data_IF_368245245144
#
_entry.id   IF_368245245144
#
_cell.length_a   1.000
_cell.length_b   1.000
_cell.length_c   1.000
_cell.angle_alpha   90.00
_cell.angle_beta   90.00
_cell.angle_gamma   90.00
#
_symmetry.space_group_name_H-M   'P 1'
#
loop_
_entity.id
_entity.type
_entity.pdbx_description
1 polymer ?
#
# COMPACT_ATOMS: atom_id res chain seq x y z
N UNK A 1 32.46 11.91 14.84
CA UNK A 1 31.61 13.13 14.73
C UNK A 1 31.65 12.59 12.96
N UNK A 2 30.74 12.02 12.61
CA UNK A 2 30.53 12.16 11.25
C UNK A 2 29.70 13.30 11.19
N UNK A 3 29.89 14.38 10.04
CA UNK A 3 28.97 15.51 9.93
C UNK A 3 27.36 14.82 9.31
N UNK A 4 26.72 15.74 10.31
CA UNK A 4 25.17 15.35 9.40
C UNK A 4 25.35 16.02 7.73
N UNK A 5 25.16 14.39 7.22
CA UNK A 5 25.26 14.98 6.42
C UNK A 5 23.39 15.32 5.80
N UNK A 6 23.28 16.88 4.75
CA UNK A 6 22.20 16.99 4.89
C UNK A 6 21.76 16.77 3.52
N UNK A 7 20.52 16.96 3.38
CA UNK A 7 19.76 16.23 1.98
C UNK A 7 19.89 17.46 0.49
N UNK A 8 20.34 17.22 -0.31
CA UNK A 8 20.74 18.21 -1.08
C UNK A 8 19.29 18.27 -1.78
N UNK A 9 19.49 20.37 -2.15
CA UNK A 9 18.00 20.55 -2.65
C UNK A 9 18.03 19.81 -4.00
N UNK A 10 16.52 20.48 -4.54
CA UNK A 10 16.35 20.32 -5.57
C UNK A 10 17.09 20.98 -7.00
N UNK A 11 17.15 21.92 -6.76
CA UNK A 11 18.26 22.93 -7.62
C UNK A 11 19.58 22.19 -8.09
N UNK A 12 19.98 21.84 -6.73
CA UNK A 12 21.37 21.52 -6.83
C UNK A 12 21.31 19.85 -7.77
N UNK A 13 20.05 18.73 -7.25
CA UNK A 13 20.31 17.57 -7.95
C UNK A 13 19.91 17.78 -9.69
N UNK A 14 18.92 19.34 -9.83
CA UNK A 14 18.34 19.15 -10.80
C UNK A 14 19.71 19.79 -12.27
N UNK A 15 20.52 20.74 -11.25
CA UNK A 15 22.02 20.96 -11.85
C UNK A 15 23.07 19.74 -11.97
N UNK A 16 23.14 18.98 -12.08
CA UNK A 16 23.92 17.79 -11.79
C UNK A 16 23.03 16.68 -12.82
N UNK A 17 21.51 16.49 -12.59
CA UNK A 17 21.14 15.70 -13.85
C UNK A 17 21.21 16.35 -14.91
N UNK A 18 21.52 17.86 -14.97
CA UNK A 18 21.29 17.93 -16.31
C UNK A 18 23.02 18.27 -17.15
N UNK A 19 23.70 18.06 -16.18
CA UNK A 19 25.19 17.39 -16.58
C UNK A 19 24.95 16.22 -17.43
N UNK A 20 24.63 15.31 -16.44
CA UNK A 20 24.45 13.86 -17.06
C UNK A 20 23.14 13.72 -18.09
N UNK A 21 22.22 14.75 -18.38
CA UNK A 21 21.64 14.47 -19.70
C UNK A 21 22.67 15.18 -20.76
N UNK A 22 23.41 15.87 -20.20
CA UNK A 22 24.41 16.84 -21.82
C UNK A 22 25.13 15.78 -22.63
N UNK A 23 26.17 15.18 -21.25
CA UNK A 23 27.23 14.03 -22.04
C UNK A 23 26.74 12.26 -21.42
N UNK A 24 25.89 11.88 -20.73
CA UNK A 24 25.46 10.67 -20.39
C UNK A 24 25.54 10.06 -19.87
N UNK A 25 25.78 8.93 -19.44
CA UNK A 25 26.02 7.84 -18.32
C UNK A 25 27.56 7.40 -18.43
N UNK A 26 28.09 7.13 -19.71
CA UNK A 26 29.38 7.09 -20.01
C UNK A 26 30.40 8.16 -19.75
N UNK A 27 30.07 9.49 -19.40
CA UNK A 27 30.87 10.66 -19.15
C UNK A 27 31.22 10.95 -17.46
N UNK A 28 30.17 9.93 -16.82
CA UNK A 28 30.15 10.04 -15.44
C UNK A 28 31.31 10.56 -14.56
N UNK A 29 32.21 10.02 -14.92
CA UNK A 29 33.63 9.49 -14.26
C UNK A 29 34.62 11.35 -14.75
N UNK A 30 34.04 11.80 -15.49
CA UNK A 30 34.64 13.24 -16.16
C UNK A 30 33.82 14.46 -15.66
N UNK A 31 32.37 14.03 -14.94
CA UNK A 31 31.25 15.36 -14.63
C UNK A 31 31.66 15.48 -12.92
N UNK A 32 31.33 16.71 -12.58
CA UNK A 32 30.97 17.15 -10.95
C UNK A 32 30.04 16.89 -10.45
N UNK A 33 29.66 16.10 -10.06
CA UNK A 33 27.61 16.01 -9.57
C UNK A 33 27.85 15.48 -8.35
N UNK A 34 28.54 16.64 -7.27
CA UNK A 34 28.43 17.36 -5.42
C UNK A 34 26.82 16.74 -5.18
N UNK A 35 25.62 16.57 -6.13
CA UNK A 35 24.57 16.75 -5.17
C UNK A 35 24.22 15.05 -5.14
N UNK A 36 24.80 14.02 -6.51
CA UNK A 36 23.96 12.95 -6.70
C UNK A 36 25.01 12.26 -6.13
N UNK A 37 26.46 12.54 -6.12
CA UNK A 37 27.50 11.40 -4.86
C UNK A 37 26.99 12.14 -3.58
N UNK A 38 26.47 13.05 -3.40
CA UNK A 38 25.79 12.99 -1.61
C UNK A 38 24.89 12.30 -1.15
N UNK A 39 24.04 12.31 -2.41
CA UNK A 39 22.93 11.42 -2.50
C UNK A 39 23.25 9.52 -2.15
N UNK A 40 24.08 9.79 -3.30
CA UNK A 40 24.54 7.78 -3.40
C UNK A 40 25.70 7.76 -1.68
N UNK A 41 25.86 8.50 -0.98
CA UNK A 41 26.59 8.90 0.40
C UNK A 41 25.64 8.36 0.97
N UNK A 42 24.77 9.07 1.20
CA UNK A 42 23.50 9.00 1.93
C UNK A 42 22.75 7.67 1.89
N UNK A 43 22.77 7.10 0.57
CA UNK A 43 21.87 5.63 -0.03
C UNK A 43 23.24 4.69 0.46
N UNK A 44 24.57 4.57 1.04
CA UNK A 44 25.21 3.97 1.57
C UNK A 44 25.67 2.86 0.19
N UNK A 45 25.86 3.59 -0.84
CA UNK A 45 26.49 3.18 -2.06
C UNK A 45 27.94 3.34 -1.98
N UNK A 46 28.37 4.61 -1.57
CA UNK A 46 30.08 4.86 -1.26
C UNK A 46 30.25 5.35 -0.02
N UNK A 47 31.49 4.88 0.63
CA UNK A 47 31.97 5.87 2.04
C UNK A 47 31.79 6.70 2.05
N UNK A 48 32.72 7.63 1.33
CA UNK A 48 32.70 9.35 0.66
C UNK A 48 32.62 9.16 -0.54
N UNK A 49 32.03 10.55 -1.05
CA UNK A 49 32.29 11.02 -2.53
C UNK A 49 33.39 10.88 -3.34
N UNK A 50 33.17 9.61 -4.11
CA UNK A 50 34.01 9.19 -4.82
C UNK A 50 33.78 9.05 -6.24
N UNK A 51 34.45 9.48 -7.26
CA UNK A 51 34.16 9.92 -8.94
C UNK A 51 34.28 8.81 -9.37
N UNK A 52 34.11 7.50 -8.90
CA UNK A 52 33.10 6.43 -9.33
C UNK A 52 31.60 6.61 -10.12
N UNK A 53 32.04 5.96 -11.05
CA UNK A 53 30.43 5.86 -11.79
C UNK A 53 29.12 4.83 -11.26
N UNK A 54 29.92 3.98 -10.56
CA UNK A 54 28.72 2.52 -10.59
C UNK A 54 27.62 3.53 -9.32
N UNK A 55 28.05 4.05 -7.97
CA UNK A 55 27.19 4.51 -6.94
C UNK A 55 26.18 5.99 -7.98
N UNK A 56 26.83 6.50 -8.79
CA UNK A 56 25.81 7.73 -9.48
C UNK A 56 24.85 6.81 -10.61
N UNK A 57 25.09 5.78 -11.10
CA UNK A 57 24.25 4.92 -11.91
C UNK A 57 23.22 4.59 -10.71
N UNK A 58 23.73 3.71 -10.15
CA UNK A 58 22.81 3.25 -9.14
C UNK A 58 21.51 4.11 -8.55
N UNK A 59 22.03 4.97 -8.28
CA UNK A 59 20.90 5.97 -7.62
C UNK A 59 19.78 6.35 -9.15
N UNK A 60 20.40 6.66 -10.31
CA UNK A 60 19.72 6.84 -11.44
C UNK A 60 18.70 5.70 -12.09
N UNK A 61 19.27 4.46 -11.27
CA UNK A 61 18.06 3.61 -11.81
C UNK A 61 17.44 3.07 -10.71
N UNK A 62 17.66 3.34 -9.47
CA UNK A 62 16.69 3.43 -8.22
C UNK A 62 15.66 4.75 -8.43
N UNK A 63 15.92 5.98 -8.68
CA UNK A 63 15.28 6.96 -9.31
C UNK A 63 14.07 6.84 -10.48
N UNK A 64 14.75 6.05 -11.50
CA UNK A 64 13.92 5.48 -12.75
C UNK A 64 12.63 4.77 -12.48
N UNK A 65 13.59 3.51 -11.60
CA UNK A 65 12.92 2.57 -10.88
C UNK A 65 11.33 2.98 -10.45
N UNK A 66 11.33 3.74 -9.59
CA UNK A 66 10.45 4.73 -8.96
C UNK A 66 9.41 5.82 -10.14
N UNK A 67 10.05 5.96 -11.31
CA UNK A 67 8.54 6.67 -11.98
C UNK A 67 7.42 5.55 -12.42
N UNK A 68 7.70 3.86 -11.68
CA UNK A 68 6.80 2.88 -11.99
C UNK A 68 6.59 2.17 -13.08
N UNK A 69 7.62 2.29 -13.87
CA UNK A 69 7.46 1.50 -15.08
C UNK A 69 7.06 2.31 -16.54
N UNK A 70 6.86 1.77 -17.63
CA UNK A 70 6.61 1.95 -18.82
C UNK A 70 7.33 2.85 -19.38
N UNK A 71 6.65 4.17 -20.60
CA UNK A 71 7.31 4.37 -21.52
C UNK A 71 8.09 5.69 -20.68
N UNK A 72 7.63 6.25 -19.28
CA UNK A 72 8.19 7.43 -18.98
C UNK A 72 9.67 6.60 -18.55
N UNK A 73 9.82 5.68 -18.23
CA UNK A 73 11.24 4.93 -17.85
C UNK A 73 11.97 4.81 -18.76
N UNK A 74 11.85 3.95 -19.70
CA UNK A 74 12.33 4.00 -21.10
C UNK A 74 12.79 5.06 -21.81
N UNK A 75 12.36 6.22 -21.64
CA UNK A 75 12.31 7.35 -22.18
C UNK A 75 13.52 8.30 -21.46
N UNK A 76 13.45 8.00 -19.62
CA UNK A 76 14.87 8.24 -19.27
C UNK A 76 16.16 7.40 -18.98
N UNK A 77 15.71 6.15 -19.51
CA UNK A 77 16.43 5.43 -19.80
C UNK A 77 17.25 5.70 -21.12
N UNK A 78 16.71 5.93 -21.73
CA UNK A 78 17.31 6.28 -23.38
C UNK A 78 17.91 7.26 -23.35
N UNK A 79 17.21 8.83 -22.44
CA UNK A 79 17.73 9.88 -22.66
C UNK A 79 19.24 9.76 -21.53
N UNK A 80 19.20 9.48 -20.98
CA UNK A 80 20.58 9.33 -20.26
C UNK A 80 21.78 8.46 -20.58
N UNK A 81 21.41 7.29 -21.39
CA UNK A 81 21.76 6.13 -21.98
C UNK A 81 22.53 4.75 -21.06
N UNK A 82 21.34 4.77 -19.99
CA UNK A 82 21.46 3.97 -19.27
C UNK A 82 21.18 2.31 -19.37
N UNK A 83 20.10 2.31 -20.31
CA UNK A 83 20.21 1.17 -21.72
C UNK A 83 21.38 0.50 -22.35
N UNK A 84 21.18 -0.93 -22.14
CA UNK A 84 22.13 -1.81 -22.29
C UNK A 84 23.05 -1.01 -24.03
N UNK A 85 24.09 -1.60 -24.29
CA UNK A 85 25.15 -0.59 -25.12
C UNK A 85 24.45 0.90 -25.83
N UNK A 86 24.16 1.99 -24.59
CA UNK A 86 23.79 3.06 -25.07
C UNK A 86 24.70 4.01 -24.10
N UNK A 87 25.58 3.83 -23.34
CA UNK A 87 26.60 4.53 -22.45
C UNK A 87 27.13 5.97 -23.47
N UNK A 88 27.56 5.10 -24.48
CA UNK A 88 28.34 5.72 -25.67
C UNK A 88 27.65 6.54 -26.47
N UNK A 89 26.40 6.79 -26.65
CA UNK A 89 25.26 7.15 -27.63
C UNK A 89 25.71 9.36 -27.62
N UNK A 90 25.85 9.88 -28.28
CA UNK A 90 25.75 11.24 -28.19
C UNK A 90 24.01 11.81 -27.76
N UNK A 91 24.07 12.96 -27.60
CA UNK A 91 23.08 13.72 -26.86
C UNK A 91 21.82 13.27 -27.62
N UNK A 92 22.05 13.47 -29.27
CA UNK A 92 21.12 13.57 -30.23
C UNK A 92 20.27 12.65 -30.65
N UNK A 93 21.51 11.33 -30.60
CA UNK A 93 20.71 9.96 -30.88
C UNK A 93 19.92 9.80 -29.97
N UNK A 94 20.47 9.89 -28.24
CA UNK A 94 19.73 9.47 -27.20
C UNK A 94 18.39 10.10 -27.02
N UNK A 95 17.99 11.54 -27.75
CA UNK A 95 16.75 12.32 -27.64
C UNK A 95 16.45 11.77 -28.86
N UNK A 96 17.15 10.88 -29.80
CA UNK A 96 15.75 10.50 -30.81
C UNK A 96 15.30 9.20 -30.21
N UNK A 97 16.01 8.58 -29.51
CA UNK A 97 15.35 6.80 -28.99
C UNK A 97 14.39 7.23 -28.17
N UNK A 98 14.95 8.28 -27.18
CA UNK A 98 13.64 8.67 -26.33
C UNK A 98 12.46 9.53 -27.00
N UNK A 99 12.77 10.11 -27.75
CA UNK A 99 11.19 10.86 -28.34
C UNK A 99 10.44 9.67 -29.46
N UNK A 100 10.98 8.63 -29.83
CA UNK A 100 10.33 7.63 -30.64
C UNK A 100 9.53 7.03 -29.67
N UNK A 101 9.58 6.85 -28.49
CA UNK A 101 8.60 5.99 -27.87
C UNK A 101 7.65 6.64 -27.48
N UNK A 102 7.19 7.97 -27.47
CA UNK A 102 6.28 8.94 -27.89
C UNK A 102 5.89 9.12 -29.08
N UNK A 103 6.74 8.79 -30.50
CA UNK A 103 6.04 9.16 -31.66
C UNK A 103 6.22 10.42 -32.12
N UNK A 104 6.88 11.32 -31.09
CA UNK A 104 7.66 12.48 -31.88
C UNK A 104 9.18 12.60 -31.92
N UNK A 105 9.44 13.59 -33.17
CA UNK A 105 10.25 14.03 -33.60
C UNK A 105 10.91 14.55 -32.64
N UNK A 106 12.74 14.37 -32.26
CA UNK A 106 13.68 14.62 -31.28
C UNK A 106 13.50 16.24 -30.79
N UNK A 107 13.30 17.32 -32.21
CA UNK A 107 13.13 18.59 -32.02
C UNK A 107 12.21 19.13 -31.49
N UNK A 108 10.87 18.47 -30.93
CA UNK A 108 9.90 18.49 -30.31
C UNK A 108 10.13 17.96 -28.67
N UNK A 109 10.73 16.69 -28.56
CA UNK A 109 11.18 16.58 -27.44
C UNK A 109 11.92 17.09 -26.77
N UNK A 110 13.00 17.94 -27.24
CA UNK A 110 14.19 18.61 -26.15
C UNK A 110 13.58 20.13 -25.72
N UNK A 111 12.35 19.87 -25.96
CA UNK A 111 11.63 21.26 -25.52
C UNK A 111 11.07 21.13 -24.87
N UNK A 112 9.65 21.02 -24.02
CA UNK A 112 9.09 20.96 -23.06
C UNK A 112 8.58 19.13 -22.54
N UNK A 113 8.82 18.66 -23.23
CA UNK A 113 8.75 16.65 -22.80
C UNK A 113 9.92 16.56 -22.47
N UNK A 114 11.27 16.67 -22.27
CA UNK A 114 12.83 16.72 -22.15
C UNK A 114 12.59 17.15 -20.67
N UNK A 115 12.11 18.87 -20.94
CA UNK A 115 12.21 19.59 -19.30
C UNK A 115 11.50 19.38 -18.44
N UNK A 116 10.21 18.06 -18.41
CA UNK A 116 9.31 17.74 -17.70
C UNK A 116 10.00 16.39 -16.85
N UNK A 117 10.27 15.61 -17.75
CA UNK A 117 11.15 14.36 -17.94
C UNK A 117 12.22 14.83 -16.37
N UNK A 118 12.87 15.89 -16.91
CA UNK A 118 13.85 15.88 -16.27
C UNK A 118 14.03 16.57 -14.69
N UNK A 119 12.89 17.37 -15.07
CA UNK A 119 12.12 18.21 -13.53
C UNK A 119 11.33 16.44 -12.52
N UNK A 120 10.91 15.47 -13.23
CA UNK A 120 10.49 15.05 -12.34
C UNK A 120 11.20 13.71 -12.09
N UNK A 121 12.29 13.89 -12.90
CA UNK A 121 13.81 12.59 -12.40
C UNK A 121 13.91 13.41 -11.17
N UNK A 122 14.39 14.30 -10.86
CA UNK A 122 14.91 14.92 -9.79
C UNK A 122 14.46 15.16 -8.83
N UNK A 123 12.87 14.91 -9.32
CA UNK A 123 12.39 14.68 -7.58
C UNK A 123 12.12 13.35 -7.23
N UNK A 124 11.92 12.36 -7.99
CA UNK A 124 12.81 11.11 -7.80
C UNK A 124 14.08 10.14 -7.27
N UNK A 125 14.46 11.46 -7.78
CA UNK A 125 16.22 11.23 -7.17
C UNK A 125 16.43 11.66 -5.48
N UNK A 126 15.51 12.61 -5.39
CA UNK A 126 15.61 13.28 -3.89
C UNK A 126 14.57 12.22 -3.34
N UNK A 127 13.12 11.39 -3.63
CA UNK A 127 12.95 10.50 -3.12
C UNK A 127 13.55 9.16 -2.35
N UNK A 128 14.66 8.94 -3.25
CA UNK A 128 15.81 7.80 -3.03
C UNK A 128 16.69 8.22 -1.50
N UNK A 129 16.71 9.72 -1.66
CA UNK A 129 17.71 10.08 -0.32
C UNK A 129 16.90 10.29 0.55
N UNK A 130 15.32 10.67 0.36
CA UNK A 130 15.11 10.59 1.79
C UNK A 130 14.36 9.38 2.34
N UNK A 131 14.09 7.72 1.04
CA UNK A 131 13.89 6.69 1.72
C UNK A 131 15.11 6.34 2.58
N UNK A 132 16.15 6.49 1.94
CA UNK A 132 17.76 5.92 2.92
C UNK A 132 17.48 6.53 3.99
N UNK A 133 17.75 8.21 4.13
CA UNK A 133 17.41 8.44 5.15
C UNK A 133 16.49 8.30 6.44
N UNK A 134 15.14 7.96 6.30
CA UNK A 134 14.27 7.13 6.57
C UNK A 134 14.81 5.59 7.19
N UNK A 135 15.58 4.86 6.23
CA UNK A 135 16.27 3.65 6.73
C UNK A 135 17.58 3.52 7.79
N UNK A 136 18.20 4.51 7.45
CA UNK A 136 19.23 4.82 8.49
C UNK A 136 18.98 5.87 9.55
N UNK A 137 17.65 6.49 10.05
CA UNK A 137 17.35 6.64 11.13
C UNK A 137 16.38 5.40 11.83
N UNK A 138 16.41 4.50 10.87
CA UNK A 138 15.61 3.49 11.72
C UNK A 138 16.68 2.74 12.43
N UNK A 139 17.93 2.44 11.75
CA UNK A 139 19.10 1.80 12.17
C UNK A 139 19.76 2.55 12.88
N UNK A 140 19.75 3.43 13.38
CA UNK A 140 20.01 4.36 14.69
C UNK A 140 19.39 4.58 15.62
N UNK A 141 17.92 4.26 15.60
CA UNK A 141 16.47 3.63 16.50
C UNK A 141 16.91 2.45 17.08
N UNK A 142 16.96 1.28 16.17
CA UNK A 142 17.56 -0.08 17.00
C UNK A 142 18.92 0.61 17.67
N UNK A 143 19.60 0.56 17.15
CA UNK A 143 21.04 0.79 18.14
C UNK A 143 20.36 2.13 19.63
N UNK A 144 19.52 3.07 19.39
CA UNK A 144 19.43 3.99 20.20
C UNK A 144 18.16 4.49 20.76
N UNK A 145 17.47 4.18 21.92
CA UNK A 145 15.93 3.48 22.37
C UNK A 145 15.19 5.18 22.76
N UNK A 146 15.94 5.75 21.58
CA UNK A 146 14.68 6.85 22.11
C UNK A 146 14.55 8.03 20.72
N UNK A 147 13.26 7.77 19.86
CA UNK A 147 12.89 8.81 18.67
C UNK A 147 11.78 10.07 19.59
N UNK A 148 12.09 10.79 20.82
CA UNK A 148 11.47 11.59 21.02
C UNK A 148 11.92 13.28 20.65
N UNK A 149 12.96 13.28 19.73
CA UNK A 149 13.74 14.44 19.39
C UNK A 149 13.56 14.53 17.56
N UNK A 150 12.93 14.04 17.41
CA UNK A 150 12.35 13.91 15.67
C UNK A 150 11.32 14.47 14.72
N UNK A 151 11.43 15.19 13.79
CA UNK A 151 10.60 15.48 12.88
C UNK A 151 10.56 14.07 12.15
N UNK A 152 10.77 13.35 12.64
CA UNK A 152 11.14 11.94 11.74
C UNK A 152 9.78 11.16 12.96
N UNK A 153 9.68 11.58 13.68
CA UNK A 153 8.33 11.70 14.40
C UNK A 153 6.95 11.28 14.13
N UNK A 154 6.90 12.72 13.67
CA UNK A 154 5.59 13.21 12.32
C UNK A 154 5.62 12.17 11.29
N UNK A 155 6.63 12.08 10.14
CA UNK A 155 6.48 11.35 9.27
C UNK A 155 6.31 9.72 9.06
N UNK A 156 6.86 8.96 10.92
CA UNK A 156 6.26 7.55 11.32
C UNK A 156 4.59 7.92 11.47
N UNK A 157 3.79 9.06 11.94
CA UNK A 157 2.46 8.82 12.45
C UNK A 157 1.53 9.01 10.74
N UNK A 158 2.30 9.63 10.30
CA UNK A 158 1.45 10.20 9.20
C UNK A 158 1.56 8.75 8.29
N UNK A 159 2.44 7.54 8.26
CA UNK A 159 2.98 6.85 7.64
C UNK A 159 1.74 5.60 8.53
N UNK A 160 1.90 5.49 9.42
CA UNK A 160 0.72 4.99 9.90
C UNK A 160 -0.67 4.94 9.88
N UNK A 161 -0.75 6.57 9.91
CA UNK A 161 -2.23 7.04 9.63
C UNK A 161 -3.19 6.19 7.92
N UNK A 162 -1.63 6.71 7.40
CA UNK A 162 -1.65 5.53 5.79
C UNK A 162 -2.20 3.97 5.85
N UNK A 163 -1.67 3.36 7.06
CA UNK A 163 -1.64 2.05 6.95
C UNK A 163 -3.17 1.81 7.86
N UNK A 164 -3.39 2.43 8.37
CA UNK A 164 -4.45 2.59 9.77
C UNK A 164 -5.88 2.45 8.54
N UNK A 165 -5.82 3.46 7.35
CA UNK A 165 -6.61 3.63 6.74
C UNK A 165 -7.07 2.29 5.32
N UNK A 166 -5.81 1.32 5.32
CA UNK A 166 -5.87 0.05 4.86
C UNK A 166 -6.38 -1.30 5.69
N UNK A 167 -6.03 -0.54 7.11
CA UNK A 167 -6.55 -1.40 7.58
C UNK A 167 -8.14 -1.68 8.29
N UNK A 168 -8.56 -0.66 7.89
CA UNK A 168 -9.65 -0.32 8.60
C UNK A 168 -10.93 -1.12 7.37
N UNK A 169 -10.61 -1.35 6.04
CA UNK A 169 -11.46 -1.83 5.12
C UNK A 169 -10.99 -3.51 5.38
N UNK A 170 -9.31 -3.72 5.61
CA UNK A 170 -8.93 -5.55 5.56
C UNK A 170 -9.84 -6.01 6.79
N UNK A 171 -9.92 -5.18 7.85
CA UNK A 171 -10.90 -5.59 9.27
C UNK A 171 -12.06 -6.08 9.03
N UNK A 172 -12.45 -4.76 8.13
CA UNK A 172 -14.14 -5.01 8.04
C UNK A 172 -13.99 -6.26 6.85
N UNK A 173 -13.13 -6.41 5.99
CA UNK A 173 -13.66 -7.55 4.88
C UNK A 173 -13.16 -8.72 5.65
N UNK A 174 -12.19 -9.60 6.77
CA UNK A 174 -12.47 -10.34 7.20
C UNK A 174 -13.63 -10.58 7.71
N UNK A 175 -14.30 -9.43 8.67
CA UNK A 175 -15.26 -10.05 10.06
C UNK A 175 -16.70 -10.31 9.04
N UNK A 176 -16.51 -9.45 7.64
CA UNK A 176 -18.01 -9.86 6.72
C UNK A 176 -17.48 -10.92 6.17
N UNK A 177 -16.37 -11.23 5.95
CA UNK A 177 -16.42 -13.09 4.68
C UNK A 177 -16.88 -13.79 6.03
N UNK A 178 -16.02 -13.61 7.38
CA UNK A 178 -16.86 -15.00 8.46
C UNK A 178 -17.97 -14.91 8.59
N UNK A 179 -18.27 -14.19 9.16
CA UNK A 179 -19.99 -13.59 9.10
C UNK A 179 -21.17 -14.39 7.97
N UNK A 180 -20.65 -14.01 6.45
CA UNK A 180 -20.93 -14.51 5.89
C UNK A 180 -20.97 -15.92 5.66
N UNK A 181 -19.97 -17.11 5.72
CA UNK A 181 -19.59 -17.93 6.24
C UNK A 181 -20.63 -18.87 7.17
N UNK A 182 -20.61 -18.15 8.45
CA UNK A 182 -21.27 -18.36 9.70
C UNK A 182 -22.69 -18.54 9.18
N UNK A 183 -22.80 -16.87 8.66
CA UNK A 183 -24.74 -17.50 8.59
C UNK A 183 -24.93 -18.53 7.27
N UNK A 184 -23.98 -18.68 6.24
CA UNK A 184 -24.18 -19.92 5.41
C UNK A 184 -24.46 -20.98 6.16
N UNK A 185 -23.75 -21.37 7.25
CA UNK A 185 -23.55 -22.70 7.94
C UNK A 185 -24.34 -23.23 8.27
N UNK A 186 -25.03 -21.91 9.27
CA UNK A 186 -26.22 -22.19 10.46
C UNK A 186 -27.04 -22.68 9.57
N UNK A 187 -27.44 -22.21 8.34
CA UNK A 187 -28.73 -22.10 7.30
C UNK A 187 -28.64 -23.60 6.57
N UNK A 188 -27.66 -23.97 6.47
CA UNK A 188 -27.47 -25.38 6.04
C UNK A 188 -27.43 -26.93 7.09
N UNK A 189 -27.39 -26.12 8.75
CA UNK A 189 -27.66 -27.10 9.13
C UNK A 189 -28.66 -27.63 9.87
N UNK A 190 -30.20 -26.94 9.54
CA UNK A 190 -31.42 -26.77 9.37
C UNK A 190 -31.51 -27.00 11.20
N UNK A 191 -30.59 -25.89 11.98
CA UNK A 191 -30.80 -26.01 13.26
C UNK A 191 -31.63 -24.85 13.43
N UNK A 192 -32.81 -24.60 14.24
CA UNK A 192 -33.65 -23.12 14.20
C UNK A 192 -32.91 -21.90 13.86
N UNK A 193 -33.06 -20.95 13.57
CA UNK A 193 -32.62 -19.56 13.26
C UNK A 193 -32.24 -19.38 14.64
N UNK A 194 -30.67 -19.57 15.57
CA UNK A 194 -30.53 -19.04 16.54
C UNK A 194 -30.65 -17.68 17.33
N UNK A 195 -32.02 -17.52 17.64
CA UNK A 195 -32.51 -16.01 18.08
C UNK A 195 -31.41 -15.20 17.97
N UNK A 196 -30.91 -14.78 16.82
CA UNK A 196 -30.39 -13.37 16.72
C UNK A 196 -31.21 -12.17 16.36
N UNK A 197 -32.53 -12.59 16.32
CA UNK A 197 -33.42 -11.75 15.91
C UNK A 197 -33.94 -10.70 17.51
N UNK A 198 -32.66 -10.02 18.02
CA UNK A 198 -32.82 -8.89 19.09
C UNK A 198 -32.95 -7.26 18.49
N UNK A 199 -33.22 -7.55 17.61
CA UNK A 199 -33.16 -6.11 16.73
C UNK A 199 -33.42 -5.79 15.51
N UNK A 200 -34.34 -6.86 15.31
CA UNK A 200 -35.15 -6.74 13.60
C UNK A 200 -34.40 -6.62 12.83
N UNK A 201 -32.72 -6.75 12.76
CA UNK A 201 -32.07 -6.78 11.26
C UNK A 201 -30.97 -7.78 11.01
N UNK A 202 -31.26 -8.53 11.08
CA UNK A 202 -30.97 -9.92 10.86
C UNK A 202 -30.14 -9.80 9.19
N UNK A 203 -28.56 -9.45 9.76
CA UNK A 203 -28.21 -9.52 7.87
C UNK A 203 -27.90 -10.68 7.08
N UNK A 204 -28.92 -10.98 6.26
CA UNK A 204 -28.53 -12.34 5.44
C UNK A 204 -26.59 -12.16 4.71
N UNK A 205 -26.94 -13.79 4.73
CA UNK A 205 -25.72 -13.94 3.60
C UNK A 205 -25.48 -13.07 2.69
N UNK A 206 -26.15 -12.65 1.62
CA UNK A 206 -26.31 -11.87 0.71
C UNK A 206 -25.86 -10.38 1.00
N UNK A 207 -26.10 -10.10 2.07
CA UNK A 207 -25.95 -8.59 2.62
C UNK A 207 -24.92 -8.79 3.37
N UNK A 208 -24.04 -9.52 3.56
CA UNK A 208 -22.71 -9.75 3.97
C UNK A 208 -21.81 -9.77 2.86
N UNK A 209 -21.90 -10.59 2.20
CA UNK A 209 -21.63 -10.21 0.71
C UNK A 209 -21.43 -9.27 0.10
N UNK A 210 -22.49 -8.62 0.23
CA UNK A 210 -22.13 -6.97 -0.16
C UNK A 210 -21.10 -5.85 0.52
N UNK A 211 -21.77 -6.04 1.41
CA UNK A 211 -20.33 -5.37 2.57
C UNK A 211 -19.10 -6.17 2.19
N UNK A 212 -18.85 -7.10 2.52
CA UNK A 212 -17.71 -7.61 1.70
C UNK A 212 -17.12 -7.18 0.73
N UNK A 213 -17.93 -7.51 -0.23
CA UNK A 213 -16.97 -6.49 -2.17
C UNK A 213 -16.66 -4.99 -1.44
N UNK A 214 -17.79 -4.27 -1.05
CA UNK A 214 -17.54 -2.50 -0.79
C UNK A 214 -16.43 -2.81 0.22
N UNK A 215 -15.92 -3.38 1.09
CA UNK A 215 -14.98 -3.45 1.83
C UNK A 215 -13.47 -3.31 0.84
N UNK A 216 -13.60 -4.88 0.41
CA UNK A 216 -12.31 -5.19 -0.47
C UNK A 216 -12.11 -3.97 -1.55
N UNK A 217 -13.20 -3.69 -2.44
CA UNK A 217 -13.01 -2.54 -3.14
C UNK A 217 -12.43 -0.85 -2.31
N UNK A 218 -12.75 -0.80 -1.25
CA UNK A 218 -12.38 0.30 -0.23
C UNK A 218 -11.21 0.09 -0.18
N UNK A 219 -10.50 -1.35 0.61
CA UNK A 219 -9.26 -1.55 0.54
C UNK A 219 -8.37 -1.44 -0.47
N UNK A 220 -8.79 -1.92 -1.64
CA UNK A 220 -7.82 -1.99 -2.67
C UNK A 220 -7.52 0.51 -3.55
N UNK A 221 -8.88 0.38 -2.96
CA UNK A 221 -8.87 2.15 -3.24
C UNK A 221 -7.64 2.62 -2.51
N UNK A 222 -7.96 1.93 -0.99
CA UNK A 222 -6.82 3.16 -0.60
C UNK A 222 -5.33 2.28 0.04
N UNK A 223 -5.29 1.17 -0.64
CA UNK A 223 -4.10 0.43 -0.96
C UNK A 223 -3.14 1.37 -2.59
N UNK A 224 -4.07 2.13 -3.44
CA UNK A 224 -3.73 2.41 -4.90
C UNK A 224 -3.23 3.88 -4.20
N UNK A 225 -4.24 4.47 -2.88
CA UNK A 225 -4.00 5.61 -2.64
C UNK A 225 -2.54 6.03 -1.84
N UNK A 226 -2.15 4.71 -1.35
CA UNK A 226 -0.79 4.16 -0.45
C UNK A 226 0.08 4.33 -1.61
N UNK A 227 -0.06 3.58 -2.60
CA UNK A 227 1.06 3.91 -3.35
C UNK A 227 1.53 4.45 -4.51
N UNK A 228 0.55 5.51 -4.44
CA UNK A 228 0.19 7.08 -5.35
C UNK A 228 1.18 8.04 -3.99
N UNK A 229 0.76 7.96 -3.38
CA UNK A 229 1.36 8.94 -2.10
C UNK A 229 3.11 8.29 -1.69
N UNK A 230 3.11 7.27 -1.54
CA UNK A 230 4.32 6.67 -0.91
C UNK A 230 5.14 5.70 -1.60
N UNK A 231 4.89 5.58 -3.03
CA UNK A 231 5.74 4.28 -4.01
C UNK A 231 5.47 2.88 -3.65
N UNK A 232 4.32 2.48 -2.59
CA UNK A 232 4.03 1.08 -2.14
C UNK A 232 5.40 0.92 -1.40
N UNK A 233 6.09 1.71 -1.07
CA UNK A 233 7.09 1.82 0.32
C UNK A 233 6.71 1.51 2.01
N UNK A 234 6.80 0.36 2.34
CA UNK A 234 6.38 0.02 3.98
C UNK A 234 7.76 0.35 4.59
N UNK A 235 7.35 0.61 5.99
CA UNK A 235 8.21 1.50 6.83
C UNK A 235 7.32 0.93 8.43
N UNK A 236 8.31 0.01 8.52
CA UNK A 236 8.21 -1.00 9.68
C UNK A 236 8.91 -0.94 10.54
N UNK A 237 8.88 -1.58 12.14
CA UNK A 237 9.92 -1.47 13.32
C UNK A 237 10.96 -2.40 12.80
N UNK A 238 11.25 -3.60 11.90
CA UNK A 238 11.78 -3.93 11.13
C UNK A 238 12.17 -4.43 9.85
N UNK A 239 13.03 -4.64 9.05
CA UNK A 239 12.56 -4.98 7.45
C UNK A 239 11.99 -6.64 7.55
N UNK A 240 11.96 -7.57 8.05
CA UNK A 240 10.94 -8.96 8.27
C UNK A 240 9.77 -8.27 8.31
N UNK A 241 9.07 -7.25 9.12
CA UNK A 241 7.94 -6.96 9.44
C UNK A 241 7.66 -6.31 7.56
N UNK A 242 8.47 -5.70 7.33
CA UNK A 242 8.19 -4.73 6.12
C UNK A 242 7.64 -5.59 4.99
N UNK A 243 8.87 -6.38 5.09
CA UNK A 243 8.24 -7.68 3.75
C UNK A 243 7.14 -8.69 4.33
N UNK A 244 7.04 -8.94 5.57
CA UNK A 244 5.29 -9.74 5.83
C UNK A 244 4.25 -8.60 5.72
N UNK A 245 4.51 -7.37 5.52
CA UNK A 245 3.13 -6.99 5.17
C UNK A 245 3.10 -6.46 4.13
N UNK A 246 4.29 -6.37 2.71
CA UNK A 246 3.99 -6.36 1.69
C UNK A 246 3.25 -7.80 0.88
N UNK A 247 4.07 -8.61 1.12
CA UNK A 247 3.48 -10.70 1.12
C UNK A 247 2.12 -10.66 1.27
N UNK A 248 1.44 -10.20 2.78
CA UNK A 248 0.78 -10.25 3.01
C UNK A 248 -0.71 -9.28 2.58
N UNK A 249 -0.16 -7.90 2.06
CA UNK A 249 -0.99 -7.65 1.12
C UNK A 249 -1.35 -7.75 -0.33
N UNK A 250 0.12 -8.39 -0.82
CA UNK A 250 0.19 -9.08 -1.86
C UNK A 250 -1.07 -10.18 -1.86
N UNK A 251 -1.05 -11.53 -1.33
CA UNK A 251 -1.81 -12.04 -0.68
C UNK A 251 -3.54 -12.11 -0.55
N UNK A 252 -3.62 -10.96 0.11
CA UNK A 252 -5.56 -10.35 0.09
C UNK A 252 -5.59 -10.32 -1.85
N UNK A 253 -4.71 -9.63 -2.47
CA UNK A 253 -4.95 -9.29 -3.65
C UNK A 253 -4.67 -10.51 -4.83
N UNK A 254 -3.62 -11.80 -4.27
CA UNK A 254 -3.24 -12.71 -4.76
C UNK A 254 -5.05 -14.22 -4.93
N UNK A 255 -4.87 -13.67 -3.87
CA UNK A 255 -6.51 -14.98 -3.78
C UNK A 255 -8.01 -14.61 -3.66
N UNK A 256 -8.64 -13.53 -4.42
CA UNK A 256 -9.50 -13.10 -4.89
C UNK A 256 -9.93 -13.48 -6.03
N UNK A 257 -11.20 -13.47 -6.67
CA UNK A 257 -11.40 -14.09 -7.87
C UNK A 257 -11.37 -13.36 -8.85
N UNK A 258 -10.95 -11.88 -8.67
CA UNK A 258 -11.29 -11.02 -9.83
C UNK A 258 -9.67 -10.73 -10.83
N UNK A 259 -9.98 -10.02 -12.02
CA UNK A 259 -8.90 -9.43 -12.36
C UNK A 259 -8.36 -8.46 -12.17
N UNK A 260 -7.19 -7.64 -12.75
CA UNK A 260 -6.69 -6.25 -12.88
C UNK A 260 -7.51 -5.59 -13.30
N UNK A 261 -8.36 -5.55 -14.74
CA UNK A 261 -9.50 -5.08 -14.86
C UNK A 261 -10.55 -4.43 -14.41
N UNK A 262 -10.83 -5.77 -13.55
CA UNK A 262 -12.41 -5.56 -13.13
C UNK A 262 -12.08 -4.84 -11.78
N UNK A 263 -10.97 -5.26 -11.31
CA UNK A 263 -10.46 -4.78 -9.80
C UNK A 263 -10.31 -2.94 -9.80
N UNK A 264 -10.05 -2.72 -10.90
CA UNK A 264 -10.03 -1.48 -11.56
C UNK A 264 -10.86 -0.67 -11.71
N UNK A 265 -12.36 -1.35 -12.23
CA UNK A 265 -13.05 -0.67 -12.72
C UNK A 265 -14.33 -0.43 -10.94
N UNK A 266 -13.88 -1.74 -10.52
CA UNK A 266 -14.58 -1.30 -9.17
C UNK A 266 -14.14 -0.37 -8.21
N UNK A 267 -13.22 -0.20 -8.24
CA UNK A 267 -11.99 0.53 -7.58
C UNK A 267 -13.14 2.34 -8.31
N UNK A 268 -13.30 2.49 -9.79
CA UNK A 268 -13.38 3.41 -10.21
C UNK A 268 -15.11 4.34 -9.92
N UNK A 269 -15.64 3.04 -10.28
CA UNK A 269 -17.22 3.40 -9.08
C UNK A 269 -17.17 3.81 -8.28
N UNK A 270 -16.53 3.02 -7.16
CA UNK A 270 -16.20 3.49 -5.53
C UNK A 270 -15.82 5.16 -5.23
N UNK A 271 -14.65 5.03 -6.25
CA UNK A 271 -14.07 6.92 -6.33
C UNK A 271 -15.18 7.89 -6.76
N UNK A 272 -15.90 7.40 -7.84
CA UNK A 272 -17.05 7.94 -8.23
C UNK A 272 -18.28 8.53 -7.69
N UNK A 273 -18.47 7.43 -6.84
CA UNK A 273 -19.21 7.68 -5.63
C UNK A 273 -19.14 8.30 -4.91
N UNK A 274 -20.94 8.96 -4.44
CA UNK A 274 -21.13 9.87 -3.49
C UNK A 274 -19.86 10.00 -1.97
N UNK A 275 -19.20 10.09 -1.53
CA UNK A 275 -18.21 9.97 -0.51
C UNK A 275 -18.16 8.59 0.25
N UNK A 276 -17.73 8.15 -1.02
CA UNK A 276 -17.12 6.26 -1.14
C UNK A 276 -18.14 5.87 -0.29
N UNK A 277 -19.68 6.13 -0.03
CA UNK A 277 -20.91 5.60 0.55
C UNK A 277 -21.43 4.25 -0.08
N UNK A 278 -21.51 3.26 0.98
CA UNK A 278 -22.20 1.84 0.21
C UNK A 278 -23.36 2.12 -0.47
N UNK A 279 -24.23 2.68 -0.24
CA UNK A 279 -25.49 2.77 -0.86
C UNK A 279 -25.42 3.32 -2.20
N UNK A 280 -24.84 4.63 -2.54
CA UNK A 280 -24.73 4.74 -4.12
C UNK A 280 -23.53 3.94 -5.15
N UNK A 281 -22.64 3.37 -4.34
CA UNK A 281 -21.63 2.31 -4.84
C UNK A 281 -22.87 1.35 -5.39
N UNK A 282 -23.57 0.29 -4.54
CA UNK A 282 -24.33 -0.49 -5.08
C UNK A 282 -25.54 0.12 -6.19
N UNK A 283 -25.87 1.53 -6.08
CA UNK A 283 -26.80 1.23 -7.12
C UNK A 283 -26.03 1.44 -8.16
N UNK A 284 -25.02 2.08 -8.10
CA UNK A 284 -23.76 2.47 -10.05
C UNK A 284 -23.30 0.58 -10.09
N UNK A 285 -23.01 0.02 -9.04
CA UNK A 285 -22.62 -1.43 -9.89
C UNK A 285 -23.76 -2.68 -9.67
N UNK A 286 -24.87 -2.07 -9.40
CA UNK A 286 -26.03 -3.10 -10.11
C UNK A 286 -27.13 -2.49 -11.14
N UNK A 287 -26.41 -0.75 -11.61
CA UNK A 287 -27.27 -0.60 -12.95
C UNK A 287 -26.57 -1.22 -14.12
N UNK A 288 -25.51 -1.55 -14.35
CA UNK A 288 -24.47 -2.61 -14.90
C UNK A 288 -24.62 -3.82 -15.26
N UNK A 289 -24.89 -4.51 -16.57
CA UNK A 289 -24.42 -5.95 -16.59
C UNK A 289 -22.86 -6.38 -16.04
N UNK A 290 -22.03 -5.63 -16.44
CA UNK A 290 -20.61 -6.00 -15.67
C UNK A 290 -20.54 -6.25 -13.97
N UNK A 291 -21.38 -5.16 -13.91
CA UNK A 291 -21.51 -5.13 -12.01
C UNK A 291 -22.65 -6.13 -11.18
N UNK A 292 -23.18 -6.40 -12.00
CA UNK A 292 -24.02 -7.72 -11.56
C UNK A 292 -23.29 -9.07 -11.54
N UNK A 293 -22.50 -8.83 -13.23
CA UNK A 293 -21.69 -10.35 -12.98
C UNK A 293 -20.45 -10.57 -11.96
N UNK A 294 -19.70 -9.08 -11.44
CA UNK A 294 -18.99 -8.84 -10.83
C UNK A 294 -19.15 -9.44 -9.18
N UNK A 295 -20.39 -8.95 -9.05
CA UNK A 295 -21.10 -9.80 -7.54
C UNK A 295 -21.27 -10.86 -7.52
N UNK A 296 -21.76 -11.61 -8.68
CA UNK A 296 -22.15 -13.20 -8.51
C UNK A 296 -20.97 -13.97 -8.41
N UNK A 297 -19.99 -13.21 -9.22
CA UNK A 297 -18.36 -14.07 -8.96
C UNK A 297 -17.70 -13.56 -7.96
N UNK A 298 -17.98 -12.80 -7.19
CA UNK A 298 -17.01 -12.54 -5.72
C UNK A 298 -18.35 -13.26 -4.82
N UNK A 299 -19.94 -13.43 -5.17
CA UNK A 299 -20.71 -14.51 -4.23
C UNK A 299 -20.75 -15.76 -4.68
N UNK A 300 -20.03 -16.55 -5.84
CA UNK A 300 -19.56 -17.33 -5.99
C UNK A 300 -17.82 -18.11 -4.67
N UNK A 301 -17.32 -17.33 -5.33
CA UNK A 301 -16.04 -17.48 -4.78
C UNK A 301 -16.45 -17.11 -2.53
N UNK A 302 -17.24 -16.18 -2.21
CA UNK A 302 -17.32 -16.35 -0.86
C UNK A 302 -18.19 -18.19 -0.63
N UNK A 303 -18.93 -18.36 -1.26
CA UNK A 303 -19.70 -20.00 -1.39
C UNK A 303 -18.55 -21.21 -1.56
N UNK A 304 -17.44 -21.06 -2.10
CA UNK A 304 -16.59 -21.87 -2.19
C UNK A 304 -16.09 -22.26 -0.54
N UNK A 305 -15.85 -21.50 0.63
CA UNK A 305 -15.91 -21.39 1.75
C UNK A 305 -16.33 -22.02 2.36
N UNK A 306 -17.73 -22.30 2.29
CA UNK A 306 -18.87 -22.82 3.00
C UNK A 306 -18.35 -24.35 3.26
N UNK A 307 -19.39 -24.48 4.80
CA UNK A 307 -18.60 -26.37 4.85
C UNK A 307 -17.42 -26.35 5.10
N UNK A 308 -16.23 -25.68 5.18
CA UNK A 308 -15.30 -25.82 5.53
C UNK A 308 -14.51 -25.45 6.91
N UNK A 309 -14.53 -26.77 7.38
CA UNK A 309 -14.41 -26.47 9.21
C UNK A 309 -13.11 -26.53 9.66
N UNK A 310 -12.45 -27.49 9.07
CA UNK A 310 -11.08 -27.71 9.42
C UNK A 310 -10.19 -27.32 9.37
N UNK A 311 -8.67 -26.87 9.69
CA UNK A 311 -7.88 -26.03 8.87
C UNK A 311 -7.49 -26.78 8.54
N UNK A 312 -7.17 -27.83 7.99
CA UNK A 312 -6.93 -28.40 6.41
C UNK A 312 -7.74 -27.82 5.08
N UNK A 313 -9.11 -28.26 5.53
CA UNK A 313 -10.04 -27.61 4.66
C UNK A 313 -9.66 -26.23 4.01
N UNK A 314 -9.89 -25.27 5.33
CA UNK A 314 -9.51 -23.68 5.01
C UNK A 314 -8.51 -23.33 4.17
N UNK A 315 -6.73 -24.11 4.63
CA UNK A 315 -5.91 -23.86 3.63
C UNK A 315 -5.54 -24.26 2.62
N UNK A 316 -6.56 -25.03 1.81
CA UNK A 316 -7.46 -25.20 0.38
C UNK A 316 -8.17 -24.10 0.23
N UNK A 317 -9.04 -23.28 0.76
CA UNK A 317 -10.13 -22.45 0.12
C UNK A 317 -9.34 -20.92 0.16
N UNK A 318 -10.09 -20.11 -1.24
CA UNK A 318 -9.10 -18.79 -1.56
C UNK A 318 -10.25 -18.48 -0.32
N UNK A 319 -11.43 -18.06 0.05
CA UNK A 319 -11.21 -17.10 0.78
C UNK A 319 -11.30 -17.26 2.42
N UNK A 320 -10.68 -18.28 2.67
CA UNK A 320 -9.83 -18.66 3.66
C UNK A 320 -8.26 -17.91 4.40
N UNK A 321 -8.02 -18.43 2.72
CA UNK A 321 -6.55 -17.95 2.67
C UNK A 321 -6.24 -15.94 2.43
N UNK A 322 -7.87 -15.91 2.19
CA UNK A 322 -7.99 -14.34 2.42
C UNK A 322 -8.05 -13.66 3.57
N UNK A 323 -9.14 -14.19 4.26
CA UNK A 323 -9.44 -13.96 5.89
C UNK A 323 -8.04 -13.99 6.79
N UNK A 324 -7.18 -15.14 6.38
CA UNK A 324 -6.03 -15.61 7.25
C UNK A 324 -4.91 -14.54 7.17
N UNK A 325 -4.89 -13.92 5.86
CA UNK A 325 -3.87 -12.78 5.24
C UNK A 325 -4.55 -11.36 5.65
N UNK A 326 -5.93 -11.15 5.79
CA UNK A 326 -6.56 -10.04 6.56
C UNK A 326 -5.80 -9.89 7.65
N UNK A 327 -6.61 -10.97 8.58
CA UNK A 327 -5.51 -10.79 10.19
C UNK A 327 -4.23 -10.71 10.19
N UNK A 328 -3.22 -11.56 9.26
CA UNK A 328 -2.15 -11.13 9.82
C UNK A 328 -1.33 -9.74 9.95
N UNK A 329 -2.20 -9.22 8.09
CA UNK A 329 -2.52 -7.63 8.38
C UNK A 329 -2.24 -6.77 9.14
N UNK A 330 -3.48 -7.35 9.55
CA UNK A 330 -4.26 -6.64 11.02
C UNK A 330 -3.50 -6.46 12.13
N UNK A 331 -3.07 -7.87 12.28
CA UNK A 331 -1.65 -7.97 13.81
C UNK A 331 -0.38 -7.47 13.56
N UNK A 332 -0.15 -7.65 12.04
CA UNK A 332 1.22 -7.49 11.38
C UNK A 332 1.12 -5.29 12.21
N UNK A 333 0.30 -4.97 11.80
CA UNK A 333 0.13 -3.21 11.45
C UNK A 333 -0.02 -3.25 13.13
N UNK A 334 -0.74 -3.94 14.34
CA UNK A 334 -0.83 -3.30 15.23
C UNK A 334 -0.20 -3.14 16.28
N UNK A 335 0.83 -4.95 15.90
CA UNK A 335 2.12 -5.30 16.59
C UNK A 335 3.02 -3.99 16.55
N UNK A 336 2.90 -3.63 15.75
CA UNK A 336 4.50 -2.38 14.69
C UNK A 336 3.91 -1.24 15.90
N UNK A 337 2.70 -0.82 15.73
CA UNK A 337 2.13 0.32 16.27
C UNK A 337 2.81 0.39 17.90
N UNK A 338 2.10 -0.67 18.22
CA UNK A 338 2.27 -1.18 19.76
C UNK A 338 3.64 -0.54 20.64
N UNK A 339 4.69 -1.35 19.38
CA UNK A 339 6.33 -0.87 19.34
C UNK A 339 6.55 0.10 19.37
N UNK A 340 6.13 1.06 18.26
CA UNK A 340 6.33 2.33 18.08
C UNK A 340 5.07 3.40 18.61
N UNK A 341 4.45 3.05 19.87
CA UNK A 341 3.87 4.13 20.80
C UNK A 341 4.46 3.77 21.49
N UNK A 342 4.95 2.84 22.54
CA UNK A 342 5.27 2.78 23.26
C UNK A 342 6.61 3.33 23.53
N UNK A 343 7.33 3.94 22.04
CA UNK A 343 8.74 4.93 22.08
C UNK A 343 8.13 6.21 22.43
N UNK A 344 6.49 6.45 22.42
CA UNK A 344 5.90 8.04 22.85
C UNK A 344 5.11 8.05 23.99
N UNK A 345 5.28 6.96 25.03
CA UNK A 345 4.75 6.67 26.15
C UNK A 345 4.92 4.98 26.57
N UNK A 346 6.16 5.47 27.18
CA UNK A 346 7.16 4.01 27.76
C UNK A 346 6.69 3.66 29.10
N UNK A 347 5.44 2.49 28.95
CA UNK A 347 4.78 1.77 29.62
C UNK A 347 3.47 2.26 29.88
N UNK A 348 2.74 2.49 28.66
CA UNK A 348 1.57 2.72 28.67
C UNK A 348 0.92 1.70 27.78
N UNK A 349 0.34 0.29 28.04
CA UNK A 349 -0.70 -0.10 27.20
C UNK A 349 -1.93 0.87 26.77
N UNK A 350 -2.04 1.09 25.22
CA UNK A 350 -3.39 0.94 25.39
C UNK A 350 -4.21 0.59 25.39
N UNK A 351 -5.37 1.30 26.24
CA UNK A 351 -6.63 -0.28 27.07
C UNK A 351 -7.08 -0.51 25.71
N UNK A 352 -7.30 -1.62 25.59
CA UNK A 352 -8.11 -2.05 24.23
C UNK A 352 -9.53 -2.15 24.32
N UNK A 353 -10.04 -1.56 23.51
CA UNK A 353 -11.47 -1.33 23.00
C UNK A 353 -12.10 -2.39 23.11
N UNK A 354 -13.54 -2.04 23.96
CA UNK A 354 -14.40 -3.48 23.87
C UNK A 354 -14.60 -4.60 23.46
N UNK A 355 -14.00 -5.84 23.51
CA UNK A 355 -14.15 -6.78 22.54
C UNK A 355 -15.73 -6.80 22.71
N UNK A 356 -16.19 -6.87 21.11
CA UNK A 356 -17.43 -7.35 20.64
C UNK A 356 -18.16 -8.55 21.36
N UNK A 357 -17.04 -9.83 21.43
CA UNK A 357 -17.76 -10.78 22.30
C UNK A 357 -18.04 -10.26 24.04
N UNK A 358 -17.39 -9.51 24.63
CA UNK A 358 -18.02 -8.70 25.76
C UNK A 358 -19.10 -8.07 25.56
N UNK A 359 -19.20 -6.92 24.48
CA UNK A 359 -20.32 -6.52 24.15
C UNK A 359 -21.20 -7.71 24.12
N UNK A 360 -21.07 -8.39 22.91
CA UNK A 360 -22.65 -9.67 22.91
C UNK A 360 -23.18 -10.37 23.90
N UNK A 361 -22.39 -10.38 25.47
CA UNK A 361 -22.49 -11.00 26.21
C UNK A 361 -23.23 -10.45 27.41
N UNK A 362 -22.30 -9.01 27.07
CA UNK A 362 -23.62 -7.83 27.82
C UNK A 362 -24.87 -7.51 27.37
N UNK A 363 -25.41 -7.56 26.19
CA UNK A 363 -25.86 -7.80 25.67
C UNK A 363 -27.12 -8.69 25.70
N UNK A 364 -26.41 -9.98 25.28
CA UNK A 364 -27.21 -11.11 25.75
C UNK A 364 -27.99 -11.16 27.35
N UNK A 365 -26.83 -10.69 28.36
CA UNK A 365 -27.22 -10.79 29.88
C UNK A 365 -28.78 -9.28 29.92
N UNK A 366 -28.56 -8.12 29.49
CA UNK A 366 -29.68 -7.25 29.43
C UNK A 366 -30.85 -7.71 29.01
N UNK A 367 -30.89 -8.18 27.85
CA UNK A 367 -31.93 -9.26 27.09
C UNK A 367 -32.74 -10.11 28.17
N UNK A 368 -31.90 -10.94 28.60
CA UNK A 368 -32.05 -12.08 29.98
C UNK A 368 -32.52 -11.34 30.68
N UNK A 369 -32.07 -10.48 31.43
CA UNK A 369 -32.80 -9.58 33.05
C UNK A 369 -33.77 -8.89 32.40
N UNK A 370 -34.05 -7.99 31.16
CA UNK A 370 -35.36 -8.13 30.60
C UNK A 370 -36.42 -9.06 31.23
N UNK A 371 -35.91 -10.17 30.31
CA UNK A 371 -37.23 -11.06 29.92
C UNK A 371 -37.52 -12.13 31.67
N UNK A 372 -36.51 -11.58 32.71
CA UNK A 372 -37.01 -11.61 33.72
C UNK A 372 -37.66 -11.20 34.29
N UNK A 373 -37.49 -9.64 34.52
CA UNK A 373 -37.99 -8.48 34.98
C UNK A 373 -39.62 -8.48 34.36
N UNK A 374 -40.53 -9.09 33.28
CA UNK A 374 -41.66 -9.04 32.57
C UNK A 374 -42.41 -10.52 32.98
N UNK A 375 -41.35 -11.00 33.55
CA UNK A 375 -42.14 -12.73 33.83
C UNK A 375 -42.53 -12.13 35.39
N UNK A 376 -42.04 -11.14 36.16
CA UNK A 376 -42.13 -11.11 37.84
C UNK A 376 -42.85 -10.21 37.50
N UNK A 377 -43.85 -9.41 36.28
CA UNK A 377 -44.85 -8.44 36.50
C UNK A 377 -46.40 -9.17 35.77
N UNK A 378 -46.19 -10.42 35.46
CA UNK A 378 -47.75 -11.20 35.63
C UNK A 378 -47.40 -12.23 36.67
#
# INVERSE_FOLDING_TARGET
MVGKIEIPSYEQVLVDLRLVVAHGVGAIRSLDLPAIHQIATLADLEDAPCREPAPVITVLRKAMANLGGGTLQEQAEALLGIGQGTALWSLTKRREAAAALDLIVADTFRKEPERKLVAFLAEKILEVAQETTMRQARLEMEQHRHPADSRLAVQWVERFEAYYRIWTPVYALAANLEAALIVANAANDNTEPSSFDVLGSTMTFDDYVRHALHRYVQYALELRRFVSSHGGHWIASDAETEYAISDTIYRIGWHNSFTYDEESWLRRQLADSRHEEVEHFWNVVLATTQGTMLRDKWRDYISEGIGRTSDSDKQTSQVWLTIDACHTYCDLIDNDWLKIADWYRPGSKPAHAVNGETLFDQLAQRISDQRNNENLDR
#
